data_IF_098910099981
#
_entry.id   IF_098910099981
#
_cell.length_a   1.000
_cell.length_b   1.000
_cell.length_c   1.000
_cell.angle_alpha   90.00
_cell.angle_beta   90.00
_cell.angle_gamma   90.00
#
_symmetry.space_group_name_H-M   'P 1'
#
loop_
_entity.id
_entity.type
_entity.pdbx_description
1 polymer ?
#
# COMPACT_ATOMS: atom_id res chain seq x y z
N UNK A 1 -3.99 -14.55 -6.27
CA UNK A 1 -4.42 -14.59 -5.62
C UNK A 1 -4.61 -13.62 -4.31
N UNK A 2 -6.03 -13.25 -4.34
CA UNK A 2 -6.76 -13.44 -3.21
C UNK A 2 -7.80 -12.57 -2.89
N UNK A 3 -9.10 -12.60 -3.38
CA UNK A 3 -10.04 -11.70 -2.56
C UNK A 3 -9.61 -10.85 -1.96
N UNK A 4 -9.94 -9.44 -2.71
CA UNK A 4 -10.05 -8.57 -1.83
C UNK A 4 -8.93 -7.49 -2.05
N UNK A 5 -7.62 -7.90 -2.59
CA UNK A 5 -6.93 -7.08 -3.37
C UNK A 5 -6.22 -6.55 -4.80
N UNK A 6 -7.45 -6.33 -5.39
CA UNK A 6 -8.35 -5.84 -6.65
C UNK A 6 -8.15 -4.75 -7.26
N UNK A 7 -8.39 -3.42 -5.81
CA UNK A 7 -8.22 -2.03 -6.23
C UNK A 7 -7.38 -1.64 -6.23
N UNK A 8 -7.74 -0.35 -7.17
CA UNK A 8 -6.78 1.07 -7.16
C UNK A 8 -7.08 2.23 -6.62
N UNK A 9 -5.99 2.70 -6.05
CA UNK A 9 -6.78 4.14 -5.68
C UNK A 9 -7.80 4.89 -6.28
N UNK A 10 -8.43 5.05 -5.42
CA UNK A 10 -9.61 5.82 -5.63
C UNK A 10 -9.75 7.31 -7.17
N UNK A 11 -8.52 7.69 -6.67
CA UNK A 11 -8.22 9.09 -7.37
C UNK A 11 -7.59 8.43 -8.65
N UNK A 12 -6.84 7.82 -8.69
CA UNK A 12 -6.75 6.77 -10.18
C UNK A 12 -8.35 6.60 -10.82
N UNK A 13 -8.59 5.68 -10.14
CA UNK A 13 -10.33 5.23 -11.06
C UNK A 13 -11.15 6.72 -11.57
N UNK A 14 -10.77 7.71 -10.45
CA UNK A 14 -12.13 9.19 -11.45
C UNK A 14 -11.22 9.95 -12.12
N UNK A 15 -10.10 9.69 -12.31
CA UNK A 15 -9.65 10.20 -13.41
C UNK A 15 -9.87 10.69 -14.89
N UNK A 16 -10.25 9.66 -15.33
CA UNK A 16 -10.86 9.70 -16.45
C UNK A 16 -12.21 10.59 -16.69
N UNK A 17 -12.98 10.59 -15.71
CA UNK A 17 -14.02 11.80 -15.35
C UNK A 17 -13.87 12.82 -15.07
N UNK A 18 -12.87 13.15 -14.22
CA UNK A 18 -12.32 14.50 -13.88
C UNK A 18 -11.67 15.34 -15.19
N UNK A 19 -11.13 14.33 -15.57
CA UNK A 19 -10.23 15.01 -16.98
C UNK A 19 -11.78 15.66 -17.90
N UNK A 20 -12.29 14.33 -18.45
CA UNK A 20 -13.30 15.02 -19.10
C UNK A 20 -14.34 15.85 -18.82
N UNK A 21 -14.42 16.59 -17.24
CA UNK A 21 -15.17 17.70 -17.14
C UNK A 21 -14.56 18.82 -16.37
N UNK A 22 -12.93 18.84 -16.51
CA UNK A 22 -12.25 19.86 -16.41
C UNK A 22 -11.61 20.81 -17.42
N UNK A 23 -11.27 19.58 -18.36
CA UNK A 23 -10.35 20.00 -19.91
C UNK A 23 -11.37 20.04 -20.70
N UNK A 24 -11.11 21.54 -21.46
CA UNK A 24 -12.14 21.94 -22.38
C UNK A 24 -11.64 20.96 -24.16
N UNK A 25 -10.14 21.11 -23.93
CA UNK A 25 -9.84 20.50 -24.95
C UNK A 25 -9.75 18.89 -25.36
N UNK A 26 -10.47 18.66 -24.40
CA UNK A 26 -11.56 16.85 -24.48
C UNK A 26 -12.47 16.91 -25.37
N UNK A 27 -13.06 17.74 -24.45
CA UNK A 27 -14.54 18.19 -24.92
C UNK A 27 -14.36 18.43 -26.89
N UNK A 28 -12.84 18.87 -27.26
CA UNK A 28 -13.11 19.29 -28.35
C UNK A 28 -13.50 18.37 -29.79
N UNK A 29 -13.93 18.54 -31.20
CA UNK A 29 -14.29 17.47 -32.18
C UNK A 29 -13.15 16.76 -33.07
N UNK A 30 -11.74 17.69 -32.70
CA UNK A 30 -10.70 17.17 -32.80
C UNK A 30 -9.86 16.04 -32.07
N UNK A 31 -10.23 16.01 -30.72
CA UNK A 31 -10.05 14.90 -29.82
C UNK A 31 -10.87 14.16 -29.60
N UNK A 32 -10.40 12.57 -29.61
CA UNK A 32 -11.42 11.36 -29.41
C UNK A 32 -11.18 11.15 -27.73
N UNK A 33 -11.71 11.23 -26.88
CA UNK A 33 -11.53 10.66 -25.23
C UNK A 33 -12.41 10.00 -25.12
N UNK A 34 -11.67 8.93 -24.37
CA UNK A 34 -12.52 7.46 -23.88
C UNK A 34 -12.18 6.95 -22.61
N UNK A 35 -13.19 7.34 -22.07
CA UNK A 35 -13.38 6.96 -20.72
C UNK A 35 -13.77 6.31 -20.02
N UNK A 36 -13.90 4.63 -20.73
CA UNK A 36 -15.25 3.65 -20.58
C UNK A 36 -14.06 2.78 -19.04
N UNK A 37 -14.92 2.27 -18.18
CA UNK A 37 -14.27 1.75 -17.16
C UNK A 37 -13.70 -0.04 -17.79
N UNK A 38 -12.65 -0.01 -17.87
CA UNK A 38 -12.31 -1.61 -18.63
C UNK A 38 -11.55 -2.32 -16.97
N UNK A 39 -11.85 -3.52 -16.68
CA UNK A 39 -11.63 -4.29 -15.32
C UNK A 39 -10.45 -4.85 -16.11
N UNK A 40 -8.75 -5.17 -15.54
CA UNK A 40 -7.94 -5.62 -15.67
C UNK A 40 -7.83 -7.13 -15.00
N UNK A 41 -8.46 -7.44 -13.73
CA UNK A 41 -8.35 -8.33 -13.04
C UNK A 41 -9.76 -9.30 -13.93
N UNK A 42 -10.44 -9.21 -15.00
CA UNK A 42 -11.11 -10.30 -15.38
C UNK A 42 -11.07 -9.76 -17.43
N UNK A 43 -10.24 -11.04 -17.96
CA UNK A 43 -10.21 -10.91 -19.21
C UNK A 43 -11.05 -10.80 -20.16
N UNK A 44 -12.15 -11.85 -19.43
CA UNK A 44 -13.32 -11.79 -20.41
C UNK A 44 -13.55 -10.80 -20.47
N UNK A 45 -14.26 -9.96 -19.50
CA UNK A 45 -14.94 -8.79 -19.68
C UNK A 45 -14.21 -7.48 -19.96
N UNK A 46 -12.87 -7.70 -20.03
CA UNK A 46 -11.97 -6.58 -20.59
C UNK A 46 -12.11 -6.58 -22.15
N UNK A 47 -11.96 -7.72 -22.46
CA UNK A 47 -12.62 -8.14 -24.02
C UNK A 47 -13.73 -8.00 -24.77
N UNK A 48 -14.92 -8.01 -23.44
CA UNK A 48 -16.03 -7.58 -24.30
C UNK A 48 -16.43 -6.13 -24.19
N UNK A 49 -15.91 -5.41 -23.16
CA UNK A 49 -15.78 -3.93 -22.86
C UNK A 49 -14.93 -2.96 -23.34
N UNK A 50 -13.88 -3.29 -23.96
CA UNK A 50 -13.15 -2.94 -25.28
C UNK A 50 -13.93 -2.93 -26.81
N UNK A 51 -14.05 -4.40 -27.29
CA UNK A 51 -14.91 -4.50 -28.25
C UNK A 51 -15.99 -3.16 -27.80
N UNK A 52 -16.60 -3.49 -27.28
CA UNK A 52 -18.30 -2.69 -27.04
C UNK A 52 -17.74 -1.49 -27.52
N UNK A 53 -16.69 -0.42 -26.45
CA UNK A 53 -16.07 0.63 -26.34
C UNK A 53 -15.88 0.90 -28.35
N UNK A 54 -14.57 0.19 -28.61
CA UNK A 54 -14.43 0.23 -29.90
C UNK A 54 -15.03 0.30 -31.04
N UNK A 55 -16.52 -0.47 -31.02
CA UNK A 55 -17.56 -0.67 -32.00
C UNK A 55 -18.23 0.01 -32.22
N UNK A 56 -18.64 0.44 -30.90
CA UNK A 56 -19.85 1.42 -30.64
C UNK A 56 -19.72 3.12 -30.93
N UNK A 57 -18.33 3.10 -30.80
CA UNK A 57 -17.62 4.46 -30.66
C UNK A 57 -17.12 4.62 -32.43
N UNK A 58 -16.83 3.88 -33.34
CA UNK A 58 -16.53 3.73 -34.39
C UNK A 58 -18.02 3.80 -35.25
N UNK A 59 -19.01 3.49 -35.09
CA UNK A 59 -20.49 3.72 -35.51
C UNK A 59 -20.53 5.08 -35.21
N UNK A 60 -20.70 5.55 -34.29
CA UNK A 60 -20.99 7.06 -34.20
C UNK A 60 -19.90 7.84 -35.05
N UNK A 61 -18.66 7.64 -35.29
CA UNK A 61 -18.08 8.62 -35.81
C UNK A 61 -18.29 8.03 -37.45
N UNK A 62 -18.61 7.14 -37.66
CA UNK A 62 -18.94 6.97 -38.76
C UNK A 62 -19.79 7.54 -39.62
N UNK A 63 -21.11 7.67 -38.92
CA UNK A 63 -22.23 8.49 -39.05
C UNK A 63 -22.10 9.91 -39.11
N UNK A 64 -20.99 10.13 -38.06
CA UNK A 64 -20.87 12.00 -37.78
C UNK A 64 -20.02 11.94 -38.69
N UNK A 65 -19.22 11.26 -39.57
CA UNK A 65 -18.69 11.47 -40.85
C UNK A 65 -17.26 11.74 -40.35
N UNK A 66 -16.85 11.24 -39.27
CA UNK A 66 -15.43 11.92 -38.10
C UNK A 66 -15.12 10.67 -38.40
N UNK A 67 -13.45 10.71 -37.70
CA UNK A 67 -12.83 9.40 -37.21
C UNK A 67 -11.07 9.19 -37.92
N UNK A 68 -10.01 8.70 -37.53
CA UNK A 68 -9.05 8.37 -37.89
C UNK A 68 -9.39 6.92 -38.95
N UNK A 69 -10.37 5.94 -38.52
CA UNK A 69 -10.50 4.80 -38.57
C UNK A 69 -11.91 4.44 -39.53
N UNK A 70 -12.01 5.77 -40.68
CA UNK A 70 -12.97 5.09 -41.61
C UNK A 70 -12.94 4.15 -42.20
N UNK A 71 -14.07 3.60 -42.67
CA UNK A 71 -13.85 2.24 -43.08
C UNK A 71 -13.54 1.15 -42.79
N UNK A 72 -12.67 0.78 -41.33
CA UNK A 72 -12.40 -0.26 -41.15
C UNK A 72 -12.86 -1.07 -39.87
N UNK A 73 -13.55 -2.30 -40.21
CA UNK A 73 -14.08 -2.82 -39.63
C UNK A 73 -13.34 -3.84 -38.57
N UNK A 74 -13.24 -3.61 -37.37
CA UNK A 74 -12.68 -4.30 -36.02
C UNK A 74 -13.22 -5.49 -35.68
N UNK A 75 -13.38 -6.49 -35.94
CA UNK A 75 -13.61 -8.11 -35.75
C UNK A 75 -13.40 -8.21 -33.61
N UNK A 76 -14.71 -9.02 -33.40
CA UNK A 76 -14.61 -9.41 -32.11
C UNK A 76 -12.98 -10.25 -32.24
N UNK A 77 -13.10 -11.08 -33.21
CA UNK A 77 -11.68 -12.06 -32.90
C UNK A 77 -10.11 -11.46 -33.22
N UNK A 78 -10.48 -10.06 -33.57
CA UNK A 78 -8.97 -9.25 -33.69
C UNK A 78 -8.90 -8.83 -32.33
N UNK A 79 -9.55 -8.04 -31.90
CA UNK A 79 -10.04 -7.89 -29.96
C UNK A 79 -9.31 -8.58 -29.15
N UNK A 80 -10.15 -9.98 -28.72
CA UNK A 80 -9.59 -11.24 -28.39
C UNK A 80 -8.30 -11.35 -28.65
N UNK A 81 -7.46 -11.32 -29.89
CA UNK A 81 -6.19 -11.73 -29.95
C UNK A 81 -5.02 -10.58 -29.48
N UNK A 82 -5.68 -9.16 -29.81
CA UNK A 82 -4.91 -8.35 -29.23
C UNK A 82 -4.90 -8.44 -27.40
N UNK A 83 -5.99 -8.41 -26.79
CA UNK A 83 -6.20 -8.76 -25.61
C UNK A 83 -5.78 -10.04 -24.94
N UNK A 84 -5.04 -11.05 -25.59
CA UNK A 84 -4.65 -12.15 -25.38
C UNK A 84 -3.14 -11.77 -25.32
N UNK A 85 -2.37 -11.28 -26.24
CA UNK A 85 -1.38 -10.44 -26.90
C UNK A 85 -0.43 -9.68 -25.53
N UNK A 86 -1.96 -8.71 -25.36
CA UNK A 86 -1.36 -7.52 -24.10
C UNK A 86 -1.15 -8.45 -22.77
N UNK A 87 -1.88 -9.43 -22.60
CA UNK A 87 -2.00 -10.09 -21.08
C UNK A 87 -0.89 -10.83 -21.13
N UNK A 88 -0.72 -11.15 -22.27
CA UNK A 88 0.98 -12.87 -22.19
C UNK A 88 2.01 -11.77 -22.18
N UNK A 89 1.89 -10.62 -22.34
CA UNK A 89 3.02 -9.35 -22.59
C UNK A 89 3.44 -8.81 -20.50
N UNK A 90 2.28 -8.70 -20.53
CA UNK A 90 2.20 -8.30 -19.50
C UNK A 90 2.77 -9.73 -18.20
N UNK A 91 2.10 -10.77 -18.69
CA UNK A 91 3.12 -11.94 -17.51
C UNK A 91 4.35 -11.75 -17.69
N UNK A 92 4.97 -11.71 -18.91
CA UNK A 92 6.27 -11.76 -19.04
C UNK A 92 6.85 -11.34 -18.45
N UNK A 93 6.51 -9.65 -18.84
CA UNK A 93 7.17 -8.57 -18.00
C UNK A 93 7.07 -8.77 -16.33
N UNK A 94 6.23 -9.26 -15.63
CA UNK A 94 6.26 -9.25 -14.59
C UNK A 94 6.88 -10.93 -14.19
N UNK A 95 7.18 -11.87 -14.69
CA UNK A 95 7.87 -12.96 -14.95
C UNK A 95 9.70 -12.46 -14.97
N UNK A 96 9.89 -11.45 -15.85
CA UNK A 96 10.79 -11.09 -16.23
C UNK A 96 11.69 -10.37 -15.25
N UNK A 97 11.01 -9.73 -14.95
CA UNK A 97 11.33 -8.96 -12.72
C UNK A 97 11.22 -9.76 -11.96
N UNK A 98 10.83 -10.73 -11.41
CA UNK A 98 10.93 -11.46 -10.79
C UNK A 98 12.28 -12.38 -11.39
N UNK A 99 12.54 -13.14 -12.44
CA UNK A 99 13.63 -13.30 -12.58
C UNK A 99 14.63 -12.50 -12.39
N UNK A 100 14.53 -11.57 -12.54
CA UNK A 100 16.17 -10.41 -12.13
C UNK A 100 16.29 -10.01 -10.93
N UNK A 101 15.28 -10.11 -10.04
CA UNK A 101 14.98 -10.05 -8.71
C UNK A 101 15.94 -11.03 -8.15
N UNK A 102 15.68 -12.59 -8.59
CA UNK A 102 16.04 -13.93 -8.56
C UNK A 102 17.57 -13.74 -8.33
N UNK A 103 18.05 -13.40 -9.88
CA UNK A 103 19.27 -13.18 -10.39
C UNK A 103 20.37 -12.48 -9.12
N UNK A 104 19.29 -11.05 -9.24
CA UNK A 104 20.25 -9.47 -8.20
C UNK A 104 20.22 -10.56 -6.71
N UNK A 105 19.50 -11.26 -6.25
CA UNK A 105 19.41 -11.85 -4.82
C UNK A 105 20.73 -13.41 -4.33
N UNK A 106 20.83 -13.57 -6.11
CA UNK A 106 21.99 -14.82 -5.85
C UNK A 106 23.55 -14.36 -6.44
N UNK A 107 23.44 -13.02 -7.04
CA UNK A 107 24.51 -11.91 -7.08
C UNK A 107 25.17 -11.77 -5.93
N UNK A 108 24.23 -11.09 -4.77
CA UNK A 108 24.30 -10.59 -3.49
C UNK A 108 24.74 -11.71 -2.63
N UNK A 109 24.47 -12.94 -2.67
CA UNK A 109 24.79 -14.05 -1.90
C UNK A 109 26.37 -14.45 -2.30
N UNK A 110 26.41 -14.31 -3.56
CA UNK A 110 27.82 -14.71 -3.92
C UNK A 110 29.04 -13.77 -3.83
N UNK A 111 28.95 -12.70 -3.69
CA UNK A 111 29.43 -11.07 -3.61
C UNK A 111 29.78 -10.80 -2.06
N UNK A 112 28.92 -11.66 -1.10
CA UNK A 112 28.82 -11.09 0.27
C UNK A 112 28.33 -9.58 0.39
N UNK A 113 27.01 -9.55 -0.55
CA UNK A 113 26.72 -8.05 -0.68
C UNK A 113 25.17 -7.76 0.02
N UNK A 114 25.52 -6.42 0.43
CA UNK A 114 23.84 -6.03 1.02
C UNK A 114 23.02 -5.37 -0.05
N UNK A 115 21.42 -5.85 -0.09
CA UNK A 115 20.60 -4.99 -0.59
C UNK A 115 19.51 -3.93 -0.24
N UNK A 116 19.47 -3.13 -0.98
CA UNK A 116 18.23 -2.56 -0.54
C UNK A 116 16.72 -2.40 -1.39
N UNK A 117 15.87 -3.04 -1.09
CA UNK A 117 14.24 -3.09 -1.45
C UNK A 117 13.89 -1.74 -1.48
N UNK A 118 13.69 -0.90 -2.96
CA UNK A 118 13.22 -0.02 -2.88
C UNK A 118 11.56 -0.08 -2.86
N UNK A 119 10.91 0.25 -2.34
CA UNK A 119 9.18 -0.02 -2.24
C UNK A 119 8.36 1.24 -2.30
N UNK A 120 7.52 1.06 -2.95
CA UNK A 120 6.33 2.26 -3.37
C UNK A 120 5.46 2.19 -4.51
N UNK A 121 5.07 3.07 -5.01
CA UNK A 121 3.91 2.96 -6.05
C UNK A 121 4.59 2.69 -7.05
N UNK A 122 3.85 2.15 -8.45
CA UNK A 122 4.86 1.52 -9.80
C UNK A 122 5.65 2.83 -10.52
N UNK A 123 5.10 4.06 -10.14
CA UNK A 123 5.84 5.57 -10.88
C UNK A 123 6.60 5.75 -10.07
N UNK A 124 6.71 4.99 -8.34
CA UNK A 124 8.05 5.94 -8.15
C UNK A 124 9.58 4.97 -8.82
N UNK A 125 9.12 4.16 -9.77
CA UNK A 125 10.26 2.88 -10.70
C UNK A 125 10.92 3.88 -11.84
N UNK A 126 9.43 5.55 -12.19
CA UNK A 126 10.14 5.75 -12.98
C UNK A 126 11.23 7.07 -12.94
N UNK A 127 12.46 7.08 -13.83
CA UNK A 127 13.61 7.66 -13.64
C UNK A 127 13.49 9.45 -13.41
N UNK A 128 12.61 9.88 -14.14
CA UNK A 128 11.92 11.21 -13.96
C UNK A 128 11.49 11.33 -12.62
N UNK A 129 10.91 10.28 -12.11
CA UNK A 129 10.24 11.10 -10.63
C UNK A 129 10.67 10.89 -9.19
N UNK A 130 11.72 9.25 -9.52
CA UNK A 130 12.52 9.06 -8.34
C UNK A 130 13.96 9.72 -8.52
N UNK A 131 14.24 10.59 -9.17
CA UNK A 131 15.35 11.39 -9.44
C UNK A 131 17.20 10.69 -9.38
N UNK A 132 16.82 9.92 -9.75
CA UNK A 132 18.54 9.05 -9.72
C UNK A 132 18.44 8.70 -8.17
N UNK A 133 17.18 8.63 -7.38
CA UNK A 133 17.75 7.47 -6.11
C UNK A 133 18.10 6.65 -5.88
N UNK A 134 17.92 5.31 -6.92
CA UNK A 134 18.24 3.91 -7.42
C UNK A 134 19.67 3.81 -7.13
N UNK A 135 20.61 5.26 -8.89
CA UNK A 135 21.73 5.21 -8.31
C UNK A 135 22.11 5.58 -7.37
N UNK A 136 21.89 6.58 -6.79
CA UNK A 136 22.51 7.27 -5.45
C UNK A 136 22.62 5.85 -4.64
N UNK A 137 21.94 5.01 -4.17
CA UNK A 137 21.53 3.94 -3.36
C UNK A 137 22.51 3.08 -3.99
N UNK A 138 23.23 2.82 -4.98
CA UNK A 138 23.73 1.86 -5.26
C UNK A 138 25.17 2.89 -5.63
N UNK A 139 25.49 3.86 -5.45
CA UNK A 139 26.97 4.60 -5.34
C UNK A 139 27.35 4.60 -3.82
N UNK A 140 26.36 3.76 -2.94
CA UNK A 140 26.88 3.98 -1.63
C UNK A 140 27.31 2.26 -1.48
N UNK A 141 27.55 1.05 -2.77
CA UNK A 141 27.25 0.04 -2.31
C UNK A 141 25.91 -0.92 -2.36
N UNK A 142 25.27 -0.90 -2.18
CA UNK A 142 23.84 -1.47 -2.15
C UNK A 142 23.96 -2.16 -3.65
N UNK A 143 23.00 -2.93 -3.61
CA UNK A 143 22.23 -3.92 -4.73
C UNK A 143 20.94 -3.00 -4.63
N UNK A 144 20.50 -2.52 -5.54
CA UNK A 144 19.16 -2.05 -5.36
C UNK A 144 18.55 -3.03 -5.95
N UNK A 145 17.05 -3.44 -5.58
CA UNK A 145 15.98 -4.21 -5.98
C UNK A 145 14.68 -3.10 -5.85
N UNK A 146 13.35 -3.88 -6.24
CA UNK A 146 11.93 -3.17 -6.45
C UNK A 146 11.08 -4.00 -5.93
N UNK A 147 10.43 -3.61 -5.00
CA UNK A 147 9.22 -4.62 -4.38
C UNK A 147 8.42 -5.57 -5.72
N UNK A 148 8.15 -5.46 -6.72
CA UNK A 148 7.79 -6.21 -7.70
C UNK A 148 8.58 -7.09 -7.92
N UNK A 149 9.92 -7.19 -8.05
CA UNK A 149 10.85 -8.28 -8.30
C UNK A 149 10.87 -9.43 -6.77
N UNK A 150 10.23 -8.76 -5.53
CA UNK A 150 10.65 -9.59 -4.37
C UNK A 150 9.09 -9.80 -3.77
N UNK A 151 8.37 -9.44 -4.12
CA UNK A 151 6.91 -9.62 -3.33
C UNK A 151 6.38 -10.80 -3.64
N UNK A 152 6.51 -11.40 -4.59
CA UNK A 152 6.04 -12.65 -4.64
C UNK A 152 6.54 -13.85 -3.56
N UNK A 153 7.84 -13.84 -3.55
CA UNK A 153 8.25 -14.27 -2.45
C UNK A 153 7.66 -14.87 -1.03
N UNK A 154 6.82 -13.98 -0.68
CA UNK A 154 6.52 -13.97 0.55
C UNK A 154 4.64 -13.71 0.50
N UNK A 155 4.21 -14.00 1.44
CA UNK A 155 2.80 -13.74 1.78
C UNK A 155 2.38 -13.11 3.23
N UNK A 156 1.91 -11.76 3.25
CA UNK A 156 1.70 -11.15 4.81
C UNK A 156 1.05 -11.99 5.31
N UNK A 157 1.92 -12.04 6.97
CA UNK A 157 1.43 -12.82 7.80
C UNK A 157 -0.33 -11.73 7.87
N UNK A 158 -1.44 -12.73 8.50
CA UNK A 158 -3.02 -12.07 8.46
C UNK A 158 -3.07 -12.20 10.25
N UNK A 159 -3.81 -11.47 11.24
CA UNK A 159 -4.30 -10.49 10.72
C UNK A 159 -3.38 -9.04 10.47
N UNK A 160 -3.44 -8.11 9.47
CA UNK A 160 -2.61 -7.13 9.25
C UNK A 160 -3.41 -5.53 10.15
N UNK A 161 -2.79 -5.28 10.34
CA UNK A 161 -3.80 -4.23 11.21
C UNK A 161 -4.69 -3.08 10.37
N UNK A 162 -4.69 -3.06 9.17
CA UNK A 162 -5.36 -2.89 8.23
C UNK A 162 -6.17 -3.03 7.18
N UNK A 163 -6.83 -2.85 6.63
CA UNK A 163 -7.52 -3.63 5.56
C UNK A 163 -7.18 -3.62 4.60
N UNK A 164 -6.49 -4.95 3.95
CA UNK A 164 -5.58 -5.59 2.85
C UNK A 164 -6.70 -5.29 1.57
N UNK A 165 -7.03 -4.17 0.97
CA UNK A 165 -8.09 -4.12 -0.04
C UNK A 165 -7.31 -3.78 -1.56
N UNK A 166 -5.85 -3.26 -1.36
CA UNK A 166 -5.02 -2.49 -2.49
C UNK A 166 -4.02 -3.02 -2.91
N UNK A 167 -4.31 -3.04 -4.30
CA UNK A 167 -3.15 -4.14 -4.84
C UNK A 167 -1.59 -3.90 -4.62
N UNK A 168 -1.16 -2.54 -4.58
CA UNK A 168 -0.01 -2.02 -4.60
C UNK A 168 0.28 -2.06 -3.56
N UNK A 169 -0.25 -1.64 -2.44
CA UNK A 169 -0.13 -2.20 -0.95
C UNK A 169 0.43 -2.94 -0.09
N UNK A 170 -0.71 -4.28 -0.75
CA UNK A 170 -0.63 -5.98 -0.64
C UNK A 170 0.64 -6.09 -0.93
N UNK A 171 1.60 -5.41 -1.83
CA UNK A 171 2.65 -6.06 -2.69
C UNK A 171 3.49 -5.37 -1.79
N UNK A 172 3.52 -3.93 -1.33
CA UNK A 172 4.51 -3.54 -0.14
C UNK A 172 4.42 -4.10 1.04
N UNK A 173 3.89 -4.59 1.75
CA UNK A 173 3.58 -5.38 2.96
C UNK A 173 4.30 -6.62 2.81
N UNK A 174 4.02 -7.39 1.42
CA UNK A 174 4.99 -8.73 0.86
C UNK A 174 6.73 -8.42 0.80
N UNK A 175 6.50 -7.72 0.58
CA UNK A 175 7.97 -7.06 0.08
C UNK A 175 8.83 -6.86 0.98
N UNK A 176 7.93 -6.21 2.35
CA UNK A 176 8.61 -5.92 3.83
C UNK A 176 8.67 -7.04 4.68
N UNK A 177 7.70 -8.28 4.31
CA UNK A 177 7.71 -9.36 5.01
C UNK A 177 8.91 -10.46 4.77
N UNK A 178 9.51 -10.03 3.24
CA UNK A 178 10.43 -10.58 2.74
C UNK A 178 11.72 -9.78 3.09
N UNK A 179 11.99 -8.95 3.40
CA UNK A 179 13.15 -7.77 3.46
C UNK A 179 13.23 -8.52 5.39
N UNK A 180 11.89 -8.53 5.92
CA UNK A 180 12.25 -8.98 7.17
C UNK A 180 12.91 -10.66 7.53
N UNK A 181 12.96 -11.15 6.65
CA UNK A 181 13.42 -12.79 6.20
C UNK A 181 15.05 -12.87 6.21
N UNK A 182 15.55 -11.63 5.77
CA UNK A 182 16.78 -12.13 5.64
C UNK A 182 17.67 -10.78 6.51
N UNK A 183 18.77 -11.12 6.30
CA UNK A 183 20.04 -10.38 7.05
C UNK A 183 20.62 -9.47 6.40
N UNK A 184 20.99 -9.75 4.88
CA UNK A 184 21.41 -9.12 3.88
C UNK A 184 20.55 -7.90 2.95
N UNK A 185 19.05 -7.76 3.40
CA UNK A 185 18.09 -6.83 3.15
C UNK A 185 17.70 -5.64 3.88
N UNK A 186 17.87 -4.69 3.33
CA UNK A 186 16.88 -3.47 3.57
C UNK A 186 15.86 -3.20 3.63
N UNK A 187 15.21 -2.08 3.57
CA UNK A 187 13.50 -1.72 2.60
C UNK A 187 13.60 0.38 2.92
N UNK A 188 13.85 0.36 1.66
CA UNK A 188 13.71 1.79 1.79
C UNK A 188 12.35 2.37 0.99
N UNK A 189 11.31 2.99 1.89
CA UNK A 189 9.76 3.18 1.16
C UNK A 189 10.00 4.72 0.74
N UNK A 190 9.74 4.62 -0.92
CA UNK A 190 9.69 5.87 -1.20
C UNK A 190 7.83 6.18 -1.65
N UNK A 191 7.79 7.61 -0.75
CA UNK A 191 6.18 8.10 -0.57
C UNK A 191 6.27 9.63 -1.13
N UNK A 192 5.02 9.52 -2.35
CA UNK A 192 4.26 10.41 -2.86
C UNK A 192 3.66 11.83 -1.06
N UNK A 193 4.36 13.12 -1.48
CA UNK A 193 3.39 13.98 -0.52
C UNK A 193 2.41 14.15 -0.77
N UNK A 194 1.56 13.73 0.38
CA UNK A 194 -0.32 14.26 0.73
C UNK A 194 -0.60 13.10 0.17
N UNK A 195 -0.30 11.69 -0.25
CA UNK A 195 -1.34 10.51 -0.19
C UNK A 195 -1.51 9.83 0.85
N UNK A 196 -2.69 10.29 1.66
CA UNK A 196 -3.33 9.38 2.19
C UNK A 196 -3.20 8.24 3.19
N UNK A 197 -3.36 6.87 1.68
CA UNK A 197 -2.92 5.82 1.85
C UNK A 197 -1.59 5.42 1.98
N UNK A 198 -0.81 6.40 1.39
CA UNK A 198 1.05 5.76 1.37
C UNK A 198 1.19 5.97 3.37
N UNK A 199 0.55 6.92 4.03
CA UNK A 199 0.42 7.34 5.19
C UNK A 199 0.13 6.12 6.39
N UNK A 200 -0.79 5.20 5.54
CA UNK A 200 -1.59 4.16 6.48
C UNK A 200 -0.45 2.74 6.36
N UNK A 201 0.00 3.35 4.93
CA UNK A 201 0.88 1.66 4.30
C UNK A 201 2.04 2.10 4.95
N UNK A 202 2.55 3.13 4.97
CA UNK A 202 3.73 3.19 5.83
C UNK A 202 4.10 2.72 7.19
N UNK A 203 3.51 3.11 8.00
CA UNK A 203 2.97 2.55 9.45
C UNK A 203 2.70 1.19 9.28
N UNK A 204 1.89 0.44 8.49
CA UNK A 204 1.97 -1.01 8.38
C UNK A 204 3.62 -1.47 8.17
N UNK A 205 4.28 -1.30 7.33
CA UNK A 205 5.46 -1.44 6.68
C UNK A 205 6.25 -1.09 7.55
N UNK A 206 6.27 0.13 8.64
CA UNK A 206 7.05 0.14 9.74
C UNK A 206 7.11 -1.26 10.97
N UNK A 207 5.50 -1.29 11.20
CA UNK A 207 5.33 -2.61 12.09
C UNK A 207 5.65 -3.82 11.96
N UNK A 208 5.88 -3.86 10.50
CA UNK A 208 6.88 -5.80 9.87
C UNK A 208 7.95 -5.26 9.99
N UNK A 209 8.45 -4.76 10.07
CA UNK A 209 9.66 -4.44 9.77
C UNK A 209 10.61 -4.04 10.93
N UNK A 210 10.46 -3.58 12.28
CA UNK A 210 10.50 -3.48 13.68
C UNK A 210 10.02 -4.41 14.45
N UNK A 211 9.14 -5.38 14.02
CA UNK A 211 8.66 -6.23 14.92
C UNK A 211 9.95 -7.67 14.28
N UNK A 212 10.47 -7.25 13.20
CA UNK A 212 12.10 -7.90 12.91
C UNK A 212 12.91 -7.43 13.28
N UNK A 213 12.73 -6.62 14.12
CA UNK A 213 14.39 -5.54 14.45
C UNK A 213 15.40 -4.90 12.75
N UNK A 214 14.05 -4.84 12.41
CA UNK A 214 15.08 -3.82 10.99
C UNK A 214 14.54 -2.34 11.20
N UNK A 215 15.46 -1.65 10.40
CA UNK A 215 15.48 -0.61 10.50
C UNK A 215 14.47 0.35 9.02
N UNK A 216 13.37 1.04 9.87
CA UNK A 216 12.73 1.26 8.75
C UNK A 216 13.18 2.96 8.19
N UNK A 217 13.62 3.07 6.97
CA UNK A 217 13.25 4.13 5.86
C UNK A 217 12.30 4.66 5.07
N UNK A 218 12.22 5.80 5.18
CA UNK A 218 11.40 6.64 4.08
C UNK A 218 11.97 7.92 3.64
N UNK A 219 11.61 7.76 2.43
CA UNK A 219 11.99 8.79 1.89
C UNK A 219 10.60 9.51 0.69
N UNK A 220 10.47 10.60 0.88
CA UNK A 220 9.80 11.62 0.45
C UNK A 220 9.78 11.92 -0.86
N UNK A 221 9.29 12.00 -2.04
CA UNK A 221 9.61 11.96 -3.18
C UNK A 221 8.35 13.21 -3.55
N UNK A 222 8.57 14.31 -4.00
CA UNK A 222 8.02 15.30 -4.77
C UNK A 222 8.57 15.87 -5.98
N UNK A 223 7.92 17.13 -6.82
CA UNK A 223 8.39 17.68 -8.02
C UNK A 223 9.48 18.11 -8.40
N UNK A 224 10.07 18.20 -6.55
CA UNK A 224 11.63 19.21 -6.37
C UNK A 224 12.03 18.50 -5.53
N UNK A 225 12.83 17.48 -5.98
CA UNK A 225 13.72 16.35 -4.90
C UNK A 225 14.50 16.53 -4.64
N UNK A 226 15.23 16.92 -3.32
CA UNK A 226 16.64 17.15 -3.16
C UNK A 226 17.33 16.14 -2.39
N UNK A 227 18.49 15.63 -3.70
CA UNK A 227 19.48 14.26 -3.61
C UNK A 227 20.34 14.53 -2.27
N UNK A 228 20.29 15.64 -1.62
CA UNK A 228 20.96 16.10 -0.80
C UNK A 228 20.79 15.59 0.39
N UNK A 229 19.15 15.96 0.94
CA UNK A 229 18.06 15.19 1.98
C UNK A 229 18.53 13.63 1.97
N UNK A 230 18.62 13.19 0.95
CA UNK A 230 18.02 11.61 0.24
C UNK A 230 19.49 10.93 0.63
N UNK A 231 20.92 11.49 0.19
CA UNK A 231 22.48 11.42 0.63
C UNK A 231 22.13 11.18 2.30
N UNK A 232 21.90 11.91 2.81
CA UNK A 232 21.81 12.10 4.04
C UNK A 232 21.02 11.24 4.91
N UNK A 233 19.93 10.78 4.76
CA UNK A 233 18.73 9.75 5.06
C UNK A 233 19.43 8.47 4.74
N UNK A 234 20.18 7.94 3.70
CA UNK A 234 21.09 7.04 3.42
C UNK A 234 21.71 6.64 4.16
N UNK A 235 23.13 7.30 4.23
CA UNK A 235 24.07 7.61 5.49
C UNK A 235 23.63 7.22 6.55
N UNK A 236 22.75 7.86 7.14
CA UNK A 236 22.02 7.86 8.32
C UNK A 236 21.95 5.91 8.56
N UNK A 237 20.85 5.54 7.72
CA UNK A 237 21.12 4.38 7.81
C UNK A 237 21.80 3.21 7.76
N UNK A 238 22.86 3.67 6.52
CA UNK A 238 24.01 2.77 6.66
C UNK A 238 24.98 2.77 7.77
N UNK A 239 24.92 4.28 8.70
CA UNK A 239 25.50 4.02 10.10
C UNK A 239 24.76 3.22 11.23
N UNK A 240 23.48 3.22 10.73
CA UNK A 240 22.45 2.65 11.87
C UNK A 240 22.13 0.86 11.33
N UNK A 241 22.62 0.56 10.15
CA UNK A 241 22.57 -1.28 9.38
C UNK A 241 24.16 -1.45 10.25
N UNK A 242 25.31 -0.71 10.33
CA UNK A 242 26.45 -0.75 10.71
C UNK A 242 26.26 -1.09 12.61
N UNK A 243 25.66 -0.07 13.35
CA UNK A 243 25.60 -0.40 14.49
C UNK A 243 24.94 -1.93 15.03
N UNK A 244 23.81 -1.89 14.17
CA UNK A 244 22.93 -3.14 14.44
C UNK A 244 23.55 -4.58 14.26
N UNK A 245 24.30 -4.68 13.23
CA UNK A 245 25.55 -5.69 12.77
C UNK A 245 25.96 -5.90 13.82
N UNK A 246 27.08 -4.99 14.49
CA UNK A 246 27.62 -4.81 15.52
C UNK A 246 27.08 -5.62 16.82
N UNK A 247 25.79 -5.15 17.07
CA UNK A 247 25.10 -5.50 18.59
C UNK A 247 24.87 -6.72 18.20
N UNK A 248 24.22 -6.97 16.69
CA UNK A 248 23.50 -8.95 16.49
C UNK A 248 25.32 -9.56 16.88
N UNK A 249 26.18 -9.26 16.50
CA UNK A 249 27.44 -9.60 16.58
C UNK A 249 28.23 -10.20 17.74
N UNK A 250 27.83 -9.23 19.14
CA UNK A 250 27.98 -9.18 19.77
C UNK A 250 27.17 -10.26 20.94
N UNK A 251 25.54 -9.98 20.59
CA UNK A 251 24.80 -10.86 20.77
C UNK A 251 24.83 -12.39 20.82
N UNK A 252 25.02 -12.56 19.42
CA UNK A 252 25.44 -13.79 18.83
C UNK A 252 26.67 -14.58 19.65
N UNK A 253 27.72 -13.63 19.85
CA UNK A 253 28.57 -14.23 20.83
C UNK A 253 28.60 -14.87 22.17
N UNK A 254 27.31 -13.97 22.59
CA UNK A 254 26.97 -13.75 24.05
C UNK A 254 26.57 -15.10 24.21
N UNK A 255 25.68 -15.54 23.14
CA UNK A 255 24.78 -16.90 23.26
C UNK A 255 22.99 -16.63 23.33
N UNK A 256 23.09 -15.04 23.84
CA UNK A 256 21.78 -14.64 23.90
C UNK A 256 20.58 -14.88 22.68
N UNK A 257 21.03 -14.82 21.06
CA UNK A 257 19.93 -14.87 19.94
C UNK A 257 19.86 -16.21 19.91
N UNK A 258 18.55 -16.67 19.67
CA UNK A 258 17.91 -17.83 18.91
C UNK A 258 18.08 -17.40 17.53
N UNK A 259 18.51 -18.40 16.30
CA UNK A 259 17.91 -18.76 15.16
C UNK A 259 16.53 -18.48 14.72
N UNK A 260 16.49 -18.03 14.17
CA UNK A 260 14.81 -17.84 13.13
C UNK A 260 14.91 -19.10 12.42
N UNK A 261 13.70 -20.43 12.45
CA UNK A 261 13.37 -21.39 12.06
C UNK A 261 13.18 -21.16 10.62
N UNK A 262 13.55 -22.00 9.60
CA UNK A 262 13.18 -21.82 8.03
C UNK A 262 12.09 -21.22 8.07
N UNK A 263 12.06 -19.84 6.62
CA UNK A 263 11.30 -19.43 6.08
C UNK A 263 10.56 -19.73 4.61
N UNK A 264 9.79 -20.39 4.32
CA UNK A 264 9.46 -20.79 2.77
C UNK A 264 9.35 -19.80 1.80
N UNK A 265 10.16 -19.65 0.62
CA UNK A 265 9.80 -18.10 -0.08
C UNK A 265 9.65 -19.30 -1.60
N UNK A 266 8.86 -18.42 -2.26
CA UNK A 266 8.29 -19.00 -3.33
C UNK A 266 9.25 -18.11 -4.55
N UNK A 267 9.80 -18.98 -5.49
CA UNK A 267 10.27 -18.84 -6.85
C UNK A 267 9.41 -17.94 -8.29
N UNK A 268 10.25 -17.37 -8.84
CA UNK A 268 9.20 -16.85 -9.98
C UNK A 268 8.62 -17.97 -11.04
N UNK A 269 8.62 -19.28 -10.76
CA UNK A 269 8.12 -20.35 -11.22
C UNK A 269 6.95 -20.80 -10.51
N UNK A 270 6.50 -20.20 -9.53
CA UNK A 270 5.57 -20.71 -8.31
C UNK A 270 5.90 -22.07 -7.54
N UNK A 271 7.37 -22.54 -8.00
CA UNK A 271 7.53 -23.29 -6.67
C UNK A 271 7.92 -22.98 -5.41
N UNK A 272 7.91 -23.74 -4.03
CA UNK A 272 8.34 -23.27 -3.07
C UNK A 272 9.49 -23.90 -2.52
N UNK A 273 10.51 -22.79 -2.30
CA UNK A 273 11.58 -23.25 -1.83
C UNK A 273 11.50 -22.74 -0.11
N UNK A 274 12.30 -23.87 0.52
CA UNK A 274 12.44 -24.33 1.58
C UNK A 274 13.75 -23.21 2.11
N UNK A 275 13.60 -22.37 3.10
CA UNK A 275 15.15 -21.80 3.34
C UNK A 275 16.05 -22.48 3.99
N UNK A 276 17.11 -22.44 3.02
CA UNK A 276 18.14 -23.36 3.72
C UNK A 276 18.40 -23.05 5.00
N UNK A 277 18.74 -23.65 5.96
CA UNK A 277 19.36 -23.69 7.32
C UNK A 277 20.54 -22.56 7.36
N UNK A 278 20.73 -21.52 8.21
CA UNK A 278 21.84 -20.91 8.07
C UNK A 278 23.53 -21.76 7.98
N UNK A 279 24.36 -21.72 7.20
CA UNK A 279 25.38 -22.49 7.44
C UNK A 279 26.48 -21.57 7.91
N UNK A 280 27.40 -22.50 8.86
CA UNK A 280 28.05 -21.97 10.04
C UNK A 280 28.94 -20.97 9.57
N UNK A 281 28.90 -19.49 9.96
CA UNK A 281 29.48 -18.16 9.79
C UNK A 281 28.94 -17.34 9.26
N UNK A 282 27.84 -17.32 9.40
CA UNK A 282 26.60 -16.02 8.32
C UNK A 282 25.73 -16.08 9.85
N UNK A 283 26.12 -14.55 9.64
CA UNK A 283 24.74 -13.70 10.90
C UNK A 283 23.49 -14.60 10.63
N UNK A 284 22.93 -15.62 11.68
CA UNK A 284 21.43 -15.48 11.49
C UNK A 284 19.84 -14.42 11.67
N UNK A 285 19.01 -14.77 11.40
CA UNK A 285 17.99 -14.16 11.30
C UNK A 285 17.34 -13.65 12.95
N UNK A 286 17.73 -12.54 13.07
CA UNK A 286 17.14 -12.56 15.12
C UNK A 286 15.73 -11.76 15.05
N UNK A 287 14.50 -12.19 15.39
CA UNK A 287 13.42 -11.94 15.87
C UNK A 287 13.69 -11.58 17.44
N UNK A 288 13.45 -10.42 17.95
CA UNK A 288 12.78 -10.54 19.38
C UNK A 288 11.35 -10.45 19.05
N UNK A 289 10.50 -10.99 19.27
CA UNK A 289 9.36 -11.45 19.28
C UNK A 289 8.82 -10.53 20.36
N UNK A 290 8.48 -9.23 20.03
CA UNK A 290 7.33 -7.84 20.38
C UNK A 290 6.66 -7.45 19.63
N UNK A 291 5.28 -8.23 19.70
CA UNK A 291 3.88 -7.10 19.13
C UNK A 291 3.12 -8.51 20.03
N UNK A 292 2.43 -7.89 21.38
CA UNK A 292 0.95 -8.09 21.27
C UNK A 292 0.09 -8.06 19.99
N UNK A 293 -0.43 -9.07 19.51
CA UNK A 293 -1.11 -8.91 18.09
C UNK A 293 -2.09 -8.00 18.67
N UNK A 294 -2.89 -6.75 18.17
CA UNK A 294 -3.73 -5.88 18.02
C UNK A 294 -4.87 -7.09 18.05
N UNK A 295 -5.47 -7.29 19.27
CA UNK A 295 -6.84 -7.83 19.08
C UNK A 295 -8.00 -6.90 19.30
N UNK A 296 -8.40 -7.06 17.53
CA UNK A 296 -9.56 -6.33 17.21
C UNK A 296 -11.14 -6.76 18.14
N UNK A 297 -11.52 -6.26 19.18
CA UNK A 297 -12.59 -6.35 19.47
C UNK A 297 -13.72 -5.70 19.24
N UNK A 298 -14.86 -7.08 18.84
CA UNK A 298 -15.85 -6.60 18.20
C UNK A 298 -17.18 -6.19 19.29
N UNK A 299 -17.98 -5.32 19.00
CA UNK A 299 -19.48 -4.24 19.58
C UNK A 299 -20.17 -5.98 19.46
N UNK A 300 -20.75 -6.02 20.84
CA UNK A 300 -21.61 -7.30 20.62
C UNK A 300 -22.91 -6.95 21.02
N UNK A 301 -23.56 -7.63 20.99
CA UNK A 301 -24.98 -7.88 21.30
C UNK A 301 -25.52 -7.45 22.91
N UNK A 302 -24.48 -8.42 23.76
CA UNK A 302 -24.39 -8.13 25.07
C UNK A 302 -23.64 -6.43 25.09
N UNK A 303 -23.25 -6.11 24.95
CA UNK A 303 -22.35 -5.13 25.04
C UNK A 303 -23.37 -3.62 25.33
N UNK A 304 -24.48 -3.72 23.75
CA UNK A 304 -25.34 -3.28 23.65
C UNK A 304 -26.62 -2.57 24.47
N UNK A 305 -27.05 -4.83 25.12
CA UNK A 305 -27.65 -4.97 26.34
C UNK A 305 -27.06 -4.18 27.65
N UNK A 306 -26.01 -4.07 27.45
CA UNK A 306 -25.19 -3.83 29.21
C UNK A 306 -25.18 -1.94 28.80
N UNK A 307 -25.65 -1.26 27.78
CA UNK A 307 -25.48 0.12 27.74
C UNK A 307 -24.44 0.48 27.58
N UNK A 308 -23.06 -0.08 26.71
CA UNK A 308 -21.86 0.36 26.42
C UNK A 308 -22.44 1.92 25.76
N UNK A 309 -21.80 2.96 26.05
CA UNK A 309 -21.18 4.07 25.26
C UNK A 309 -20.89 3.87 23.87
N UNK A 310 -21.77 4.27 22.88
CA UNK A 310 -20.60 4.36 21.42
C UNK A 310 -20.88 5.51 20.90
N UNK A 311 -19.31 5.94 21.06
CA UNK A 311 -19.04 7.33 20.16
C UNK A 311 -19.18 7.10 18.68
N UNK A 312 -19.82 8.27 17.78
CA UNK A 312 -19.75 8.45 16.55
C UNK A 312 -18.95 9.56 16.22
N UNK A 313 -17.80 9.67 15.16
CA UNK A 313 -17.63 11.33 15.48
C UNK A 313 -18.52 11.53 14.44
N UNK A 314 -18.03 13.00 14.14
CA UNK A 314 -19.14 13.95 13.28
C UNK A 314 -18.60 14.18 11.81
N UNK A 315 -19.19 13.53 10.63
CA UNK A 315 -18.32 13.39 9.46
C UNK A 315 -19.28 14.47 8.64
N UNK A 316 -20.28 14.62 9.24
CA UNK A 316 -21.23 15.61 7.95
C UNK A 316 -22.69 15.68 9.12
N UNK A 317 -22.62 17.18 9.68
CA UNK A 317 -23.99 17.30 10.80
C UNK A 317 -25.18 16.76 10.05
N UNK A 318 -25.38 17.55 8.60
CA UNK A 318 -26.89 17.14 8.24
C UNK A 318 -27.36 15.58 8.31
N UNK A 319 -25.91 14.58 8.07
CA UNK A 319 -26.41 13.17 7.86
C UNK A 319 -26.34 12.29 9.31
N UNK A 320 -25.15 12.64 10.16
CA UNK A 320 -24.92 12.25 11.63
C UNK A 320 -25.74 12.33 12.75
N UNK A 321 -26.38 13.53 12.47
CA UNK A 321 -27.54 14.06 13.74
C UNK A 321 -28.63 12.79 13.41
N UNK A 322 -29.30 12.46 11.95
CA UNK A 322 -29.97 11.40 11.69
C UNK A 322 -29.70 10.19 11.90
N UNK A 323 -27.88 9.82 11.61
CA UNK A 323 -27.60 8.66 12.35
C UNK A 323 -27.49 8.08 13.68
N UNK A 324 -27.23 9.23 14.53
CA UNK A 324 -27.27 9.29 16.37
C UNK A 324 -28.92 8.97 16.14
N UNK A 325 -29.61 9.50 16.07
CA UNK A 325 -31.31 9.72 16.18
C UNK A 325 -31.67 7.42 16.12
N UNK A 326 -31.11 7.52 14.54
CA UNK A 326 -31.62 6.05 14.35
C UNK A 326 -30.62 4.52 15.27
N UNK A 327 -29.42 5.42 15.61
CA UNK A 327 -28.68 4.23 16.51
C UNK A 327 -29.92 4.40 18.07
N UNK A 328 -30.01 5.33 18.13
CA UNK A 328 -30.46 5.93 19.48
C UNK A 328 -32.35 4.73 19.44
N UNK A 329 -33.02 4.90 18.31
CA UNK A 329 -34.00 4.31 18.43
C UNK A 329 -33.90 2.50 17.99
N UNK A 330 -32.40 2.16 17.63
CA UNK A 330 -31.95 0.61 17.10
C UNK A 330 -31.44 0.29 18.99
N UNK A 331 -31.98 0.84 19.87
CA UNK A 331 -31.26 0.59 21.38
C UNK A 331 -29.76 0.65 21.58
N UNK A 332 -28.73 1.56 20.96
CA UNK A 332 -27.81 1.98 21.28
C UNK A 332 -27.56 3.28 22.11
N UNK A 333 -26.77 3.37 23.22
CA UNK A 333 -26.76 4.62 23.72
C UNK A 333 -25.59 5.10 22.93
N UNK A 334 -25.59 5.67 21.94
CA UNK A 334 -24.79 6.48 20.91
C UNK A 334 -24.98 7.70 21.56
N UNK A 335 -23.45 8.57 21.07
CA UNK A 335 -23.11 9.89 21.38
C UNK A 335 -22.67 10.65 20.26
N UNK A 336 -23.25 11.21 19.46
CA UNK A 336 -22.78 12.30 18.69
C UNK A 336 -21.60 12.78 18.59
N UNK A 337 -20.26 13.25 18.48
CA UNK A 337 -19.19 13.77 19.15
C UNK A 337 -19.34 15.41 18.63
N UNK A 338 -18.87 16.51 19.32
CA UNK A 338 -18.92 17.70 18.58
C UNK A 338 -18.36 17.86 17.50
N UNK A 339 -19.18 18.98 16.61
CA UNK A 339 -18.45 19.30 15.56
C UNK A 339 -17.04 19.86 15.82
N UNK A 340 -15.99 19.67 14.56
CA UNK A 340 -14.75 19.88 14.56
C UNK A 340 -14.72 21.35 14.94
N UNK A 341 -13.47 21.35 16.12
CA UNK A 341 -12.97 22.38 16.45
C UNK A 341 -11.37 22.25 16.45
N UNK A 342 -10.63 23.87 16.66
CA UNK A 342 -9.31 23.48 16.41
C UNK A 342 -8.62 22.54 17.66
N UNK A 343 -9.42 21.88 18.74
CA UNK A 343 -8.86 21.03 19.59
C UNK A 343 -8.67 19.35 18.98
N UNK A 344 -9.93 19.04 18.00
CA UNK A 344 -9.72 18.10 17.27
C UNK A 344 -8.65 17.49 16.22
N UNK A 345 -8.48 19.24 15.86
CA UNK A 345 -7.07 19.05 15.04
C UNK A 345 -6.17 18.60 15.79
N UNK A 346 -5.98 19.14 16.73
CA UNK A 346 -4.33 19.34 17.54
C UNK A 346 -4.71 17.72 18.78
N UNK A 347 -5.67 17.20 18.94
CA UNK A 347 -5.59 15.94 19.35
C UNK A 347 -5.24 14.86 18.36
N UNK A 348 -5.75 14.81 16.91
CA UNK A 348 -5.20 13.94 15.77
C UNK A 348 -3.86 14.13 15.84
N UNK A 349 -3.84 15.17 15.10
CA UNK A 349 -1.81 15.55 15.17
C UNK A 349 -0.78 14.91 15.95
N UNK A 350 -2.00 14.35 17.13
CA UNK A 350 -0.78 13.71 18.03
C UNK A 350 -0.75 12.35 17.70
N UNK A 351 -1.85 11.52 17.35
CA UNK A 351 -2.08 10.36 17.58
C UNK A 351 -1.90 9.80 15.83
N UNK A 352 -1.84 10.50 14.68
CA UNK A 352 -1.90 10.11 13.65
C UNK A 352 -0.88 10.39 12.69
N UNK A 353 -0.36 10.32 11.70
CA UNK A 353 0.55 10.80 10.59
C UNK A 353 0.18 11.81 9.99
N UNK A 354 0.77 13.01 10.00
CA UNK A 354 0.54 14.47 9.53
C UNK A 354 0.05 13.95 8.02
N UNK A 355 0.19 12.95 7.40
CA UNK A 355 0.26 12.84 5.62
C UNK A 355 -0.71 12.30 5.61
N UNK A 356 -1.87 12.05 6.64
CA UNK A 356 -2.88 11.36 6.26
C UNK A 356 -4.27 12.48 6.08
N UNK A 357 -5.39 12.24 5.70
CA UNK A 357 -5.98 13.18 4.76
C UNK A 357 -6.87 13.90 5.82
N UNK A 358 -6.78 15.27 5.68
CA UNK A 358 -7.56 16.32 6.79
C UNK A 358 -8.73 15.54 7.40
N UNK A 359 -9.67 15.13 6.81
CA UNK A 359 -10.87 14.08 7.54
C UNK A 359 -10.09 13.62 8.59
N UNK A 360 -9.32 12.16 7.73
CA UNK A 360 -9.01 11.76 9.16
C UNK A 360 -8.32 11.88 10.26
N UNK A 361 -7.47 13.11 10.50
CA UNK A 361 -7.26 13.83 11.21
C UNK A 361 -7.86 14.20 12.27
N UNK A 362 -9.01 14.73 12.12
CA UNK A 362 -10.19 15.24 12.57
C UNK A 362 -11.30 14.60 12.81
N UNK A 363 -11.36 13.14 12.42
CA UNK A 363 -12.35 11.89 12.58
C UNK A 363 -11.64 11.01 14.21
N UNK A 364 -10.38 10.83 13.52
CA UNK A 364 -9.45 10.61 15.19
C UNK A 364 -9.31 11.61 15.84
N UNK A 365 -9.39 12.96 15.98
CA UNK A 365 -9.11 14.01 16.84
C UNK A 365 -10.33 13.66 17.85
N UNK A 366 -11.49 13.96 16.94
CA UNK A 366 -12.96 13.92 17.64
C UNK A 366 -13.02 12.59 18.87
N UNK A 367 -12.18 11.47 18.48
CA UNK A 367 -12.32 10.48 19.30
C UNK A 367 -11.35 10.21 20.04
N UNK A 368 -10.14 10.88 19.78
CA UNK A 368 -9.37 11.04 20.87
C UNK A 368 -9.63 12.00 21.93
N UNK A 369 -9.77 13.57 21.82
CA UNK A 369 -10.67 14.17 22.41
C UNK A 369 -11.51 13.64 23.76
N UNK A 370 -12.64 12.80 22.42
CA UNK A 370 -13.44 12.70 23.58
C UNK A 370 -12.83 11.19 24.78
N UNK A 371 -11.69 10.91 24.22
CA UNK A 371 -11.18 9.37 25.29
C UNK A 371 -10.65 10.22 26.19
N UNK A 372 -9.79 11.28 25.90
CA UNK A 372 -8.98 12.35 26.73
C UNK A 372 -9.82 13.01 27.99
N UNK A 373 -11.04 13.40 27.43
CA UNK A 373 -11.70 14.51 28.23
C UNK A 373 -12.45 13.89 29.62
N UNK A 374 -12.25 12.76 29.71
CA UNK A 374 -12.81 12.08 31.35
C UNK A 374 -14.11 11.81 31.32
N UNK A 375 -14.45 12.10 30.38
CA UNK A 375 -16.01 12.04 30.38
C UNK A 375 -16.82 10.91 30.33
N UNK A 376 -16.47 9.61 29.47
CA UNK A 376 -17.02 8.72 29.14
C UNK A 376 -15.74 7.43 29.82
N UNK A 377 -16.60 6.46 30.59
CA UNK A 377 -16.28 5.45 31.26
C UNK A 377 -15.71 4.74 30.15
N UNK A 378 -14.30 4.26 29.49
CA UNK A 378 -13.70 3.90 28.92
C UNK A 378 -13.73 2.45 28.60
N UNK A 379 -13.73 1.55 30.01
CA UNK A 379 -14.44 0.32 29.87
C UNK A 379 -15.56 -0.15 29.94
N UNK A 380 -16.45 0.79 29.33
CA UNK A 380 -17.85 0.46 28.93
C UNK A 380 -18.07 1.29 27.69
N UNK A 381 -16.79 2.05 26.84
CA UNK A 381 -17.24 3.01 26.13
C UNK A 381 -16.95 1.86 24.39
N UNK A 382 -17.57 2.05 23.21
CA UNK A 382 -17.05 1.89 21.87
C UNK A 382 -17.19 2.87 20.85
N UNK A 383 -16.20 2.73 19.91
CA UNK A 383 -16.69 4.04 18.95
C UNK A 383 -16.83 3.50 17.77
N UNK A 384 -18.11 3.51 16.80
CA UNK A 384 -18.16 3.57 15.54
C UNK A 384 -17.77 4.31 13.91
N UNK A 385 -17.19 3.95 13.60
CA UNK A 385 -17.05 4.66 12.24
C UNK A 385 -16.95 4.29 10.96
N UNK A 386 -17.75 4.94 10.02
CA UNK A 386 -17.96 4.54 8.87
C UNK A 386 -16.87 3.68 7.66
N UNK A 387 -17.47 2.64 7.02
CA UNK A 387 -15.75 2.52 5.93
C UNK A 387 -17.14 2.20 4.90
N UNK A 388 -16.81 2.80 3.61
CA UNK A 388 -16.82 2.95 2.43
C UNK A 388 -16.01 1.57 1.74
N UNK A 389 -16.96 0.72 1.14
CA UNK A 389 -16.68 -0.35 0.63
C UNK A 389 -15.16 -0.06 -0.41
N UNK A 390 -14.10 0.05 -0.86
CA UNK A 390 -13.11 0.47 -1.94
C UNK A 390 -12.81 2.07 -1.89
N UNK A 391 -13.13 2.71 -1.15
CA UNK A 391 -12.77 3.81 -0.87
C UNK A 391 -11.98 4.58 0.42
N UNK A 392 -11.11 5.56 0.17
CA UNK A 392 -10.41 5.90 0.80
C UNK A 392 -10.98 5.99 2.65
N UNK A 393 -10.06 5.64 3.48
CA UNK A 393 -10.49 5.68 5.03
C UNK A 393 -10.62 6.81 5.58
#
# INVERSE_FOLDING_TARGET
ETAGNHYNCPIVMSYPQALGLNVDDLSSPKVEFLDAFVPYDDKRELKRRLYELISVKREEDAKAGRGRFRGQHITRAEVDRAVNAAWEADLEFKQAMQRKGDETLAWMEAHDAHGIVLAGRPYHNDPEINHAIPELVNSFGFAVLTEDSVAHKMRPERPIRVVDQWMYHSRLYRAARFVASRNDLDLIQLNSFGCGLDALTTDQVQEILEASGKVYTTLKIDEVSNLGAVRIRVRSLMAALSEQREELARKAEAGELSPVGPVDVHRADGSLERAKPVEDGKLPVWREAKSAAFKKVRYTKEMQEAGYTLLCPQMSPIHFELVEQLLINAGFNAVLLPSVDHGAVEAGLKYVNNDICYPSILVTGQIMEAIESGKYDLSRTAVIISQTGGGCR
#
